data_IF_585082702878
#
_entry.id   IF_585082702878
#
_cell.length_a   1.000
_cell.length_b   1.000
_cell.length_c   1.000
_cell.angle_alpha   90.00
_cell.angle_beta   90.00
_cell.angle_gamma   90.00
#
_symmetry.space_group_name_H-M   'P 1'
#
loop_
_entity.id
_entity.type
_entity.pdbx_description
1 polymer ?
#
# COMPACT_ATOMS: atom_id res chain seq x y z
N UNK A 1 -6.82 -22.49 -1.11
CA UNK A 1 -7.55 -20.84 -1.47
C UNK A 1 -7.20 -20.37 -0.79
N UNK A 2 -6.02 -18.94 -1.48
CA UNK A 2 -4.97 -18.17 -1.12
C UNK A 2 -5.54 -16.83 -1.10
N UNK A 3 -5.61 -16.48 0.17
CA UNK A 3 -6.20 -14.67 0.09
C UNK A 3 -4.93 -14.06 0.42
N UNK A 4 -4.76 -12.97 0.06
CA UNK A 4 -3.87 -11.90 0.39
C UNK A 4 -4.25 -10.33 0.68
N UNK A 5 -4.24 -10.46 2.58
CA UNK A 5 -4.46 -8.93 2.38
C UNK A 5 -3.91 -7.53 2.18
N UNK A 6 -4.10 -6.61 1.66
CA UNK A 6 -3.13 -5.79 1.36
C UNK A 6 -3.75 -4.43 2.58
N UNK A 7 -2.56 -4.23 3.39
CA UNK A 7 -2.92 -2.59 4.10
C UNK A 7 -1.83 -1.62 4.10
N UNK A 8 -2.07 -0.47 4.51
CA UNK A 8 -2.16 0.99 4.50
C UNK A 8 -0.55 0.71 5.40
N UNK A 9 0.37 0.79 5.33
CA UNK A 9 1.47 1.31 5.97
C UNK A 9 0.92 2.13 7.31
N UNK A 10 1.14 2.57 8.88
CA UNK A 10 0.78 3.21 9.32
C UNK A 10 1.07 4.71 9.75
N UNK A 11 0.31 5.81 10.24
CA UNK A 11 0.75 7.58 10.10
C UNK A 11 2.17 7.35 10.58
N UNK A 12 2.85 8.02 9.75
CA UNK A 12 3.71 9.40 10.20
C UNK A 12 4.36 9.99 11.42
N UNK A 13 5.19 9.69 11.82
CA UNK A 13 5.53 10.47 12.89
C UNK A 13 5.09 12.15 12.67
N UNK A 14 5.73 13.06 13.14
CA UNK A 14 5.59 14.56 13.16
C UNK A 14 6.68 15.28 12.46
N UNK A 15 7.05 15.56 11.46
CA UNK A 15 6.08 16.80 11.32
C UNK A 15 5.29 16.24 9.58
N UNK A 16 5.22 14.84 9.50
CA UNK A 16 4.96 13.98 8.28
C UNK A 16 3.44 13.31 8.68
N UNK A 17 2.65 13.64 10.06
CA UNK A 17 1.55 12.73 10.36
C UNK A 17 0.93 13.54 10.00
N UNK A 18 0.78 15.12 9.39
CA UNK A 18 -0.51 15.76 8.56
C UNK A 18 0.15 16.60 8.13
N UNK A 19 -0.85 16.87 6.48
CA UNK A 19 -0.74 18.01 5.58
C UNK A 19 -0.13 19.41 6.19
N UNK A 20 -1.05 20.22 7.21
CA UNK A 20 -0.68 20.82 8.06
C UNK A 20 0.56 21.18 8.47
N UNK A 21 1.04 20.09 8.70
CA UNK A 21 2.40 19.88 9.60
C UNK A 21 3.84 19.67 8.45
N UNK A 22 3.51 19.52 7.46
CA UNK A 22 4.13 19.07 6.63
C UNK A 22 4.47 20.54 5.20
N UNK A 23 5.67 20.88 5.38
CA UNK A 23 5.69 21.99 4.17
C UNK A 23 6.36 21.51 2.63
N UNK A 24 5.94 22.29 2.03
CA UNK A 24 5.55 21.74 0.83
C UNK A 24 7.07 21.06 -0.06
N UNK A 25 8.01 21.38 0.57
CA UNK A 25 9.43 20.92 0.66
C UNK A 25 9.82 19.11 0.75
N UNK A 26 9.34 19.30 2.28
CA UNK A 26 9.23 17.83 3.08
C UNK A 26 8.11 16.99 2.17
N UNK A 27 7.14 17.54 1.78
CA UNK A 27 5.94 16.63 0.90
C UNK A 27 6.86 16.34 -0.59
N UNK A 28 7.44 17.04 -1.09
CA UNK A 28 8.19 16.73 -2.26
C UNK A 28 9.25 15.87 -2.22
N UNK A 29 10.03 15.89 -0.88
CA UNK A 29 10.71 14.79 -1.01
C UNK A 29 10.33 13.68 -0.58
N UNK A 30 9.20 13.60 0.05
CA UNK A 30 8.63 12.83 0.97
C UNK A 30 7.95 11.51 -0.37
N UNK A 31 7.06 12.57 -1.63
CA UNK A 31 6.39 12.02 -2.63
C UNK A 31 7.48 11.47 -3.31
N UNK A 32 8.68 12.01 -3.68
CA UNK A 32 9.87 11.45 -4.25
C UNK A 32 10.74 10.48 -3.56
N UNK A 33 10.25 9.60 -2.58
CA UNK A 33 11.18 8.71 -1.89
C UNK A 33 12.73 9.37 -1.12
N UNK A 34 12.68 10.31 -1.25
CA UNK A 34 14.18 11.11 -0.73
C UNK A 34 14.08 11.67 0.79
N UNK A 35 13.07 11.40 1.29
CA UNK A 35 12.78 11.31 2.93
C UNK A 35 12.86 10.08 3.40
N UNK A 36 12.70 9.66 4.46
CA UNK A 36 12.08 8.31 4.79
C UNK A 36 11.41 8.05 6.33
N UNK A 37 10.84 9.07 6.84
CA UNK A 37 10.23 9.19 8.07
C UNK A 37 9.42 7.96 8.51
N UNK A 38 9.77 7.82 10.17
CA UNK A 38 9.46 6.62 11.24
C UNK A 38 8.41 7.17 11.22
N UNK A 39 7.22 5.46 11.30
CA UNK A 39 6.07 5.62 11.61
C UNK A 39 5.89 6.22 13.33
N UNK A 40 4.65 6.67 13.85
CA UNK A 40 3.99 7.51 15.24
C UNK A 40 4.39 6.23 15.85
N UNK A 41 4.86 6.90 17.48
CA UNK A 41 4.93 5.60 18.83
C UNK A 41 3.89 5.62 19.10
N UNK A 42 2.56 5.91 18.63
CA UNK A 42 1.41 5.60 18.89
C UNK A 42 0.64 4.25 18.73
N UNK A 43 1.44 3.35 17.48
CA UNK A 43 0.90 2.59 16.75
C UNK A 43 0.31 1.51 17.63
N UNK A 44 1.19 1.04 18.47
CA UNK A 44 0.77 0.21 19.36
C UNK A 44 -0.63 0.28 20.35
N UNK A 45 -0.71 1.34 20.90
CA UNK A 45 -1.83 1.99 21.07
C UNK A 45 -3.40 1.17 19.64
N UNK A 46 -3.00 2.28 18.94
CA UNK A 46 -3.95 2.26 17.95
C UNK A 46 -4.42 0.81 17.27
N UNK A 47 -3.48 -0.42 17.25
CA UNK A 47 -3.08 -1.66 16.99
C UNK A 47 -4.11 -2.92 18.07
N UNK A 48 -3.86 -2.46 19.24
CA UNK A 48 -4.37 -3.11 20.33
C UNK A 48 -6.14 -2.72 20.47
N UNK A 49 -6.43 -1.78 20.09
CA UNK A 49 -8.06 -0.82 20.39
C UNK A 49 -8.53 -1.22 19.29
N UNK A 50 -8.00 -0.93 17.97
CA UNK A 50 -8.72 -0.17 16.61
C UNK A 50 -8.88 -2.00 16.00
N UNK A 51 -7.72 -2.92 16.24
CA UNK A 51 -7.70 -3.96 15.19
C UNK A 51 -8.39 -4.82 15.69
N UNK A 52 -9.00 -5.91 14.91
CA UNK A 52 -9.82 -7.30 15.54
C UNK A 52 -8.02 -8.08 15.27
N UNK A 53 -7.66 -8.65 16.54
CA UNK A 53 -6.49 -9.43 17.33
C UNK A 53 -6.94 -10.76 16.28
N UNK A 54 -7.82 -11.44 15.96
CA UNK A 54 -8.55 -12.53 15.69
C UNK A 54 -8.56 -12.73 14.02
N UNK A 55 -8.28 -11.43 13.51
CA UNK A 55 -8.02 -11.72 11.91
C UNK A 55 -6.46 -11.65 11.90
N UNK A 56 -5.68 -11.07 12.51
CA UNK A 56 -4.45 -10.53 12.47
C UNK A 56 -3.15 -12.34 12.42
N UNK A 57 -4.19 -13.40 13.67
CA UNK A 57 -3.36 -14.74 13.47
C UNK A 57 -2.97 -15.20 12.33
N UNK A 58 -3.85 -15.27 11.22
CA UNK A 58 -4.01 -16.14 10.54
C UNK A 58 -2.86 -16.52 9.42
N UNK A 59 -2.00 -15.31 9.30
CA UNK A 59 -1.21 -15.14 7.92
C UNK A 59 0.26 -15.67 8.12
N UNK A 60 0.06 -16.69 7.02
CA UNK A 60 1.85 -17.26 7.00
C UNK A 60 2.88 -16.38 6.76
N UNK A 61 2.92 -15.04 6.35
CA UNK A 61 3.85 -14.07 6.06
C UNK A 61 3.43 -13.11 6.13
N UNK A 62 4.32 -11.72 6.38
CA UNK A 62 4.12 -10.41 6.06
C UNK A 62 4.73 -9.87 4.97
N UNK A 63 4.58 -9.35 3.68
CA UNK A 63 5.42 -8.74 2.49
C UNK A 63 5.54 -7.03 2.63
N UNK A 64 6.27 -6.71 2.68
CA UNK A 64 6.24 -5.17 2.69
C UNK A 64 6.86 -4.76 1.72
N UNK A 65 6.76 -3.61 1.12
CA UNK A 65 7.07 -2.66 0.57
C UNK A 65 8.66 -2.81 1.20
N UNK A 66 9.78 -1.85 0.86
CA UNK A 66 11.03 -2.01 1.43
C UNK A 66 10.72 -0.50 2.05
N UNK A 67 10.12 0.11 2.03
CA UNK A 67 10.44 1.84 2.76
C UNK A 67 10.40 1.56 4.61
N UNK A 68 11.02 1.59 4.97
CA UNK A 68 11.09 2.38 6.63
C UNK A 68 9.77 2.00 7.19
N UNK A 69 8.72 2.99 6.55
CA UNK A 69 7.36 3.29 6.98
C UNK A 69 6.70 1.68 7.15
N UNK A 70 6.71 1.19 5.90
CA UNK A 70 5.96 -0.17 5.71
C UNK A 70 6.74 -1.66 6.32
N UNK A 71 8.22 -1.28 6.59
CA UNK A 71 8.39 -2.62 7.75
C UNK A 71 8.76 -2.14 8.83
N UNK A 72 8.32 -1.03 9.57
CA UNK A 72 8.17 -0.58 10.78
C UNK A 72 6.67 -0.72 11.31
N UNK A 73 5.33 -0.69 10.17
CA UNK A 73 4.17 -1.46 10.37
C UNK A 73 4.02 -2.50 10.03
N UNK A 74 4.90 -2.56 9.60
CA UNK A 74 4.93 -4.83 9.73
C UNK A 74 5.30 -4.97 11.13
N UNK A 75 6.26 -4.72 11.52
CA UNK A 75 6.81 -5.26 12.61
C UNK A 75 6.42 -5.27 13.82
N UNK A 76 5.78 -3.84 13.70
CA UNK A 76 4.77 -3.49 15.12
C UNK A 76 3.04 -4.57 14.80
N UNK A 77 2.88 -4.78 13.77
CA UNK A 77 1.76 -5.51 13.81
C UNK A 77 2.58 -7.05 14.33
N UNK A 78 3.24 -7.47 13.20
CA UNK A 78 3.93 -8.78 14.22
C UNK A 78 4.10 -8.99 15.76
N UNK A 79 4.97 -8.23 16.04
CA UNK A 79 5.13 -7.61 17.56
C UNK A 79 3.90 -7.97 18.91
N UNK A 80 2.90 -6.88 17.67
CA UNK A 80 1.30 -7.23 19.06
C UNK A 80 0.99 -8.00 18.85
N UNK A 81 0.47 -8.58 17.84
CA UNK A 81 -0.16 -9.88 17.42
C UNK A 81 0.57 -10.77 18.05
N UNK A 82 1.89 -11.03 18.45
CA UNK A 82 2.98 -12.34 18.92
C UNK A 82 3.22 -12.75 17.67
N UNK A 83 3.14 -12.32 16.48
CA UNK A 83 3.31 -13.72 15.20
C UNK A 83 4.49 -14.18 15.17
N UNK A 84 4.50 -15.15 15.33
CA UNK A 84 5.65 -15.90 14.82
C UNK A 84 6.25 -16.39 13.30
N UNK A 85 6.29 -15.04 12.49
CA UNK A 85 5.65 -15.40 10.85
C UNK A 85 7.20 -14.17 10.26
N UNK A 86 7.56 -14.44 9.21
CA UNK A 86 9.13 -13.73 8.55
C UNK A 86 8.27 -12.32 7.78
N UNK A 87 9.05 -11.25 7.85
CA UNK A 87 8.41 -10.14 7.07
C UNK A 87 9.71 -9.90 5.90
N UNK A 88 9.24 -10.58 4.90
CA UNK A 88 9.58 -10.61 3.38
C UNK A 88 9.28 -8.50 2.63
N UNK A 89 10.38 -8.37 1.74
CA UNK A 89 10.47 -7.25 0.71
C UNK A 89 10.04 -7.66 -0.32
N UNK A 90 9.41 -6.69 -0.80
CA UNK A 90 8.91 -6.50 -2.30
C UNK A 90 9.24 -4.85 -3.17
N UNK A 91 9.45 -4.50 -3.82
CA UNK A 91 9.70 -3.62 -4.65
C UNK A 91 8.58 -3.10 -5.13
N UNK A 92 8.06 -4.61 -5.55
CA UNK A 92 6.74 -4.02 -6.59
C UNK A 92 5.36 -3.81 -5.48
N UNK A 93 5.39 -3.69 -4.49
CA UNK A 93 4.47 -2.91 -3.31
C UNK A 93 5.39 -1.51 -2.62
N UNK A 94 6.41 -1.12 -3.77
CA UNK A 94 6.71 0.52 -3.43
C UNK A 94 5.50 1.83 -4.02
N UNK A 95 5.46 2.38 -3.04
CA UNK A 95 4.72 3.56 -3.54
C UNK A 95 4.63 4.17 -4.92
N UNK A 96 3.88 4.96 -5.60
CA UNK A 96 3.73 5.60 -6.55
C UNK A 96 4.74 7.05 -6.83
N UNK A 97 5.94 6.72 -7.20
CA UNK A 97 6.70 8.05 -7.62
C UNK A 97 5.62 9.13 -8.45
N UNK A 98 5.57 10.05 -7.41
CA UNK A 98 4.56 11.50 -7.87
C UNK A 98 5.22 12.98 -7.63
N UNK A 99 5.51 13.76 -8.68
CA UNK A 99 6.03 15.02 -8.07
C UNK A 99 4.98 16.37 -7.92
N UNK A 100 5.07 16.80 -6.35
CA UNK A 100 4.09 17.41 -6.39
C UNK A 100 3.98 18.72 -6.35
N UNK A 101 4.90 19.22 -7.16
CA UNK A 101 4.77 21.01 -6.89
C UNK A 101 4.15 21.12 -8.39
N UNK A 102 2.54 20.38 -8.08
CA UNK A 102 1.92 20.19 -9.37
C UNK A 102 0.63 20.16 -8.89
N UNK A 103 -0.49 20.72 -9.46
CA UNK A 103 -1.71 20.96 -8.54
C UNK A 103 -2.84 19.35 -8.74
N UNK A 104 -3.84 19.82 -8.09
CA UNK A 104 -4.45 18.72 -7.85
C UNK A 104 -5.57 18.24 -9.71
N UNK A 105 -5.37 19.06 -10.48
CA UNK A 105 -5.42 18.52 -11.92
C UNK A 105 -4.43 17.49 -12.37
N UNK A 106 -3.32 16.87 -11.53
CA UNK A 106 -2.17 16.21 -12.44
C UNK A 106 -2.87 14.68 -12.55
N UNK A 107 -3.72 14.41 -11.36
CA UNK A 107 -3.96 13.12 -11.70
C UNK A 107 -4.45 12.87 -13.50
N UNK A 108 -4.77 13.30 -13.75
CA UNK A 108 -5.44 13.84 -15.35
C UNK A 108 -3.76 13.22 -16.10
N UNK A 109 -2.72 14.12 -15.79
CA UNK A 109 -1.31 14.15 -16.08
C UNK A 109 -0.70 12.91 -15.79
N UNK A 110 -1.18 11.88 -14.42
CA UNK A 110 -0.69 10.26 -14.30
C UNK A 110 -1.41 9.85 -15.36
N UNK A 111 -2.18 10.09 -15.75
CA UNK A 111 -3.34 9.11 -17.02
C UNK A 111 -2.33 9.67 -18.22
N UNK A 112 -2.45 10.45 -18.69
CA UNK A 112 -2.00 11.37 -19.85
C UNK A 112 0.11 10.82 -19.69
N UNK A 113 0.28 10.28 -18.67
CA UNK A 113 1.93 10.31 -18.73
C UNK A 113 3.26 11.07 -18.97
N UNK A 114 2.54 12.01 -18.73
CA UNK A 114 3.75 12.76 -17.65
C UNK A 114 4.51 13.26 -16.81
N UNK A 115 4.24 11.94 -15.90
CA UNK A 115 4.77 12.09 -14.44
C UNK A 115 5.69 11.15 -14.16
N UNK A 116 6.86 10.93 -13.02
CA UNK A 116 7.57 10.41 -12.76
C UNK A 116 7.46 8.97 -12.79
N UNK A 117 6.32 8.35 -12.22
CA UNK A 117 5.40 7.54 -12.74
C UNK A 117 4.23 7.28 -13.14
N UNK A 118 4.02 6.48 -14.43
CA UNK A 118 2.71 6.80 -15.60
C UNK A 118 1.98 5.80 -14.94
N UNK A 119 0.57 6.15 -14.86
CA UNK A 119 -0.26 5.06 -14.23
C UNK A 119 -0.12 3.53 -15.30
N UNK A 120 0.38 4.00 -16.51
CA UNK A 120 0.83 2.53 -16.77
C UNK A 120 1.47 1.83 -16.40
N UNK A 121 2.79 2.32 -15.83
CA UNK A 121 3.64 1.92 -15.46
C UNK A 121 3.30 0.98 -13.99
N UNK A 122 2.60 2.15 -13.21
CA UNK A 122 1.65 1.32 -12.03
C UNK A 122 0.87 0.38 -12.21
N UNK A 123 0.23 0.33 -12.95
CA UNK A 123 -0.59 -0.91 -14.00
C UNK A 123 0.15 -1.95 -14.36
N UNK A 124 1.02 -2.04 -14.75
CA UNK A 124 2.25 -3.25 -15.36
C UNK A 124 2.82 -3.35 -14.10
N UNK A 125 3.10 -2.96 -13.65
CA UNK A 125 3.35 -2.84 -11.96
C UNK A 125 2.57 -3.81 -11.10
N UNK A 126 1.76 -3.62 -10.54
CA UNK A 126 0.66 -4.37 -10.14
C UNK A 126 0.43 -6.24 -10.76
N UNK A 127 0.41 -6.11 -12.25
CA UNK A 127 -0.39 -7.32 -12.65
C UNK A 127 1.29 -8.35 -12.53
N UNK A 128 2.00 -7.51 -12.79
CA UNK A 128 3.87 -8.35 -12.36
C UNK A 128 3.40 -8.76 -10.57
N UNK A 129 3.16 -7.63 -9.77
CA UNK A 129 2.83 -7.64 -8.38
C UNK A 129 1.65 -9.21 -8.56
N UNK A 130 0.44 -9.36 -8.63
CA UNK A 130 -0.46 -10.52 -9.08
C UNK A 130 0.38 -11.80 -9.45
N UNK A 131 0.76 -11.58 -10.36
CA UNK A 131 1.67 -12.79 -10.70
C UNK A 131 2.84 -13.27 -9.89
N UNK A 132 3.70 -12.68 -9.14
CA UNK A 132 4.07 -12.97 -8.08
C UNK A 132 3.53 -13.82 -6.82
N UNK A 133 2.23 -12.78 -6.20
CA UNK A 133 1.61 -13.19 -5.45
C UNK A 133 1.38 -14.32 -5.71
N UNK A 134 0.17 -14.76 -6.72
CA UNK A 134 0.32 -16.18 -6.97
C UNK A 134 1.03 -17.10 -6.82
N UNK A 135 2.69 -17.04 -7.44
CA UNK A 135 3.51 -17.89 -7.51
C UNK A 135 3.88 -18.26 -6.61
N UNK A 136 4.06 -17.09 -5.19
CA UNK A 136 4.16 -17.98 -3.98
C UNK A 136 3.56 -19.03 -3.11
N UNK A 137 4.32 -19.98 -2.07
CA UNK A 137 3.57 -20.82 -1.85
C UNK A 137 2.91 -20.58 -0.66
N UNK A 138 2.34 -19.29 0.04
CA UNK A 138 1.73 -19.26 1.15
C UNK A 138 0.51 -19.17 0.83
N UNK A 139 -0.17 -19.53 1.69
CA UNK A 139 -1.70 -19.08 1.29
C UNK A 139 -2.31 -18.20 2.06
N UNK A 140 -2.24 -17.94 3.12
CA UNK A 140 -2.36 -16.28 3.78
C UNK A 140 -1.57 -14.95 3.95
N UNK A 141 -1.30 -14.22 3.12
CA UNK A 141 -0.63 -13.36 3.18
C UNK A 141 -0.83 -11.62 3.35
N UNK A 142 0.04 -11.23 4.20
CA UNK A 142 -0.58 -9.78 4.54
C UNK A 142 0.51 -9.01 4.13
N UNK A 143 0.18 -8.09 2.95
CA UNK A 143 1.23 -7.00 2.05
C UNK A 143 0.84 -5.89 2.47
N UNK A 144 1.85 -5.42 3.21
CA UNK A 144 2.04 -3.91 3.68
C UNK A 144 2.47 -3.03 3.35
N UNK A 145 1.66 -1.90 2.16
CA UNK A 145 2.35 -0.68 1.34
C UNK A 145 1.69 0.73 1.78
N UNK A 146 0.94 1.51 0.86
CA UNK A 146 1.18 2.66 0.74
C UNK A 146 -0.40 3.53 0.26
N UNK A 147 -0.52 4.81 0.75
CA UNK A 147 -1.88 4.93 0.93
C UNK A 147 -2.51 5.08 -1.51
N UNK A 148 -1.23 5.76 -1.99
CA UNK A 148 -1.32 5.90 -3.34
C UNK A 148 -1.78 4.52 -4.73
N UNK A 149 -0.90 3.85 -4.28
CA UNK A 149 -0.66 2.84 -4.48
C UNK A 149 -1.75 1.49 -4.38
N UNK A 150 -2.02 1.74 -2.95
CA UNK A 150 -3.41 0.96 -2.46
C UNK A 150 -4.63 1.46 -3.44
N UNK A 151 -4.85 2.48 -3.72
CA UNK A 151 -5.99 2.83 -4.62
C UNK A 151 -5.59 2.45 -5.91
N UNK A 152 -5.08 2.30 -6.69
CA UNK A 152 -4.84 1.60 -7.57
C UNK A 152 -4.67 0.16 -8.03
N UNK A 153 -4.08 -0.54 -6.81
CA UNK A 153 -4.14 -1.51 -6.71
C UNK A 153 -5.89 -2.44 -6.14
N UNK A 154 -6.90 -1.44 -5.37
CA UNK A 154 -7.96 -1.53 -5.40
C UNK A 154 -9.24 -1.45 -6.71
N UNK A 155 -8.71 -0.97 -7.35
CA UNK A 155 -9.19 -0.44 -8.86
C UNK A 155 -9.19 -1.98 -9.85
N UNK A 156 -7.91 -2.40 -9.92
CA UNK A 156 -7.73 -3.83 -10.25
C UNK A 156 -8.17 -4.58 -9.98
N UNK A 157 -7.67 -5.15 -8.27
CA UNK A 157 -8.36 -6.44 -7.68
C UNK A 157 -9.85 -6.29 -8.05
N UNK A 158 -11.02 -5.27 -7.82
CA UNK A 158 -11.99 -4.94 -7.76
C UNK A 158 -12.72 -5.51 -8.96
N UNK A 159 -12.07 -5.93 -10.16
CA UNK A 159 -12.51 -5.90 -11.65
C UNK A 159 -13.53 -4.85 -11.94
N UNK A 160 -13.04 -3.63 -11.84
CA UNK A 160 -13.82 -2.54 -12.56
C UNK A 160 -13.04 -2.06 -13.71
N UNK A 161 -11.67 -2.38 -13.57
CA UNK A 161 -11.40 -1.88 -15.06
C UNK A 161 -10.25 -3.02 -15.69
N UNK A 162 -10.47 -3.33 -16.94
CA UNK A 162 -9.92 -4.38 -17.79
C UNK A 162 -8.25 -3.50 -17.84
N UNK A 163 -7.72 -2.28 -18.28
CA UNK A 163 -7.33 -1.59 -18.85
C UNK A 163 -6.45 -0.43 -18.31
N UNK A 164 -5.31 0.04 -17.53
CA UNK A 164 -5.56 1.33 -17.76
C UNK A 164 -5.55 2.58 -17.88
N UNK A 165 -5.96 2.52 -19.04
CA UNK A 165 -6.63 3.63 -20.05
C UNK A 165 -8.25 3.40 -19.90
N UNK A 166 -8.74 3.29 -19.07
CA UNK A 166 -10.32 3.25 -19.00
C UNK A 166 -10.80 3.81 -17.45
N UNK A 167 -9.40 4.25 -16.75
CA UNK A 167 -9.65 4.49 -15.62
C UNK A 167 -9.18 6.20 -15.39
N UNK A 168 -10.68 6.98 -14.79
CA UNK A 168 -10.04 8.23 -14.97
C UNK A 168 -10.00 8.37 -13.16
N UNK A 169 -9.80 10.49 -12.97
CA UNK A 169 -9.60 10.98 -11.98
C UNK A 169 -10.25 10.71 -10.83
N UNK A 170 -11.47 10.29 -11.45
CA UNK A 170 -12.61 10.48 -10.45
C UNK A 170 -12.78 9.13 -9.61
N UNK A 171 -12.37 7.98 -10.61
CA UNK A 171 -12.34 6.77 -10.60
C UNK A 171 -11.46 6.72 -9.57
N UNK A 172 -9.49 7.44 -9.08
CA UNK A 172 -9.35 7.10 -8.25
C UNK A 172 -9.43 7.84 -6.74
N UNK A 173 -10.22 8.98 -7.24
CA UNK A 173 -10.50 9.59 -6.12
C UNK A 173 -11.98 8.81 -5.32
N UNK A 174 -12.83 8.40 -6.04
CA UNK A 174 -13.61 7.77 -5.31
C UNK A 174 -13.23 6.48 -4.43
N UNK A 175 -12.21 6.12 -5.07
CA UNK A 175 -11.80 4.72 -4.72
C UNK A 175 -11.27 4.35 -3.05
N UNK A 176 -11.05 3.29 -2.89
CA UNK A 176 -10.33 2.92 -1.51
C UNK A 176 -9.22 4.07 -0.80
N UNK A 177 -10.08 4.85 -0.23
CA UNK A 177 -8.77 5.43 0.86
C UNK A 177 -7.94 4.79 1.71
N UNK A 178 -8.19 4.02 2.42
CA UNK A 178 -7.15 3.46 3.20
C UNK A 178 -7.01 4.14 4.45
N UNK A 179 -7.49 3.65 5.49
CA UNK A 179 -7.33 4.09 6.83
C UNK A 179 -5.77 3.01 7.19
N UNK A 180 -5.44 3.79 8.15
CA UNK A 180 -3.80 3.03 8.52
C UNK A 180 -3.86 1.88 9.39
N UNK A 181 -3.38 1.01 8.41
CA UNK A 181 -3.39 -0.17 8.94
C UNK A 181 -4.67 -0.89 8.61
N UNK A 182 -5.08 -0.63 7.56
CA UNK A 182 -6.37 -1.19 7.25
C UNK A 182 -6.67 -1.41 6.24
N UNK A 183 -7.33 -1.84 5.00
CA UNK A 183 -7.03 -2.18 3.75
C UNK A 183 -8.38 -3.54 3.42
N UNK A 184 -7.95 -4.68 2.27
CA UNK A 184 -8.70 -5.03 1.61
C UNK A 184 -8.37 -6.46 1.30
N UNK A 185 -9.27 -7.42 1.29
CA UNK A 185 -8.82 -8.96 0.74
C UNK A 185 -8.96 -9.19 -1.00
N UNK A 186 -8.12 -10.20 -1.07
CA UNK A 186 -7.71 -10.79 -2.94
C UNK A 186 -7.81 -12.24 -2.06
N UNK A 187 -9.16 -12.68 -3.23
CA UNK A 187 -9.16 -14.27 -2.63
C UNK A 187 -8.84 -14.62 -4.18
N UNK A 188 -7.52 -15.81 -4.36
CA UNK A 188 -7.55 -16.68 -5.40
C UNK A 188 -8.21 -18.00 -5.23
N UNK A 189 -8.90 -17.97 -6.44
CA UNK A 189 -9.15 -19.79 -6.18
C UNK A 189 -8.06 -20.61 -6.21
N UNK A 190 -8.77 -21.82 -5.81
CA UNK A 190 -7.70 -23.30 -5.71
C UNK A 190 -7.20 -23.43 -7.03
N UNK A 191 -6.13 -23.06 -7.73
CA UNK A 191 -5.62 -23.22 -8.88
C UNK A 191 -5.20 -24.48 -9.43
N UNK A 192 -6.38 -25.56 -8.82
CA UNK A 192 -5.95 -27.01 -8.88
C UNK A 192 -4.99 -27.33 -9.19
N UNK A 193 -3.62 -27.98 -8.65
CA UNK A 193 -2.69 -28.92 -9.34
C UNK A 193 -3.34 -30.14 -9.65
#
# INVERSE_FOLDING_TARGET
MKVVTFIRHYRLAYPFDSKENTDHEQYVNLSKGLIDPSINSDVKNYITNELDLDAYKQFDVIISSPSKRTLESANEVKKVFNLNIKIETCELLEECAWNPDLPGERINRFIDGTELSTLKDTWERIKELDKYLKGLSYNNMLCVTHSFFMQILYLYYSGSFKNYKDIKYEDIKSSFHGEYLKGFDVNYPDLGK
#
